data_IF_666329665900
#
_entry.id   IF_666329665900
#
_cell.length_a   1.000
_cell.length_b   1.000
_cell.length_c   1.000
_cell.angle_alpha   90.00
_cell.angle_beta   90.00
_cell.angle_gamma   90.00
#
_symmetry.space_group_name_H-M   'P 1'
#
loop_
_entity.id
_entity.type
_entity.pdbx_description
1 polymer ?
#
# COMPACT_ATOMS: atom_id res chain seq x y z
N UNK A 1 38.48 -11.55 -24.12
CA UNK A 1 38.37 -12.44 -22.34
C UNK A 1 36.77 -11.25 -21.69
N UNK A 2 35.62 -12.35 -21.52
CA UNK A 2 34.64 -11.90 -21.60
C UNK A 2 34.24 -11.28 -20.24
N UNK A 3 33.80 -10.03 -20.59
CA UNK A 3 32.57 -9.54 -19.51
C UNK A 3 32.77 -9.53 -17.79
N UNK A 4 32.96 -8.31 -17.11
CA UNK A 4 32.37 -7.80 -16.22
C UNK A 4 31.21 -8.59 -14.68
N UNK A 5 32.43 -9.67 -14.21
CA UNK A 5 31.28 -9.66 -13.17
C UNK A 5 31.90 -9.27 -11.62
N UNK A 6 31.01 -8.96 -10.60
CA UNK A 6 30.73 -8.80 -9.38
C UNK A 6 31.24 -7.44 -8.86
N UNK A 7 29.97 -6.87 -7.90
CA UNK A 7 29.69 -5.64 -7.73
C UNK A 7 30.84 -5.02 -6.70
N UNK A 8 31.61 -4.27 -6.31
CA UNK A 8 32.32 -3.73 -5.43
C UNK A 8 31.44 -2.87 -4.53
N UNK A 9 30.74 -3.57 -3.52
CA UNK A 9 30.54 -3.07 -2.71
C UNK A 9 30.32 -1.74 -1.82
N UNK A 10 31.37 -0.96 -2.20
CA UNK A 10 31.69 0.38 -1.32
C UNK A 10 30.66 1.76 -1.31
N UNK A 11 29.89 1.87 -0.45
CA UNK A 11 29.06 2.66 -0.41
C UNK A 11 29.93 3.82 0.34
N UNK A 12 29.91 5.24 -0.95
CA UNK A 12 31.14 6.37 0.36
C UNK A 12 30.39 6.71 1.25
N UNK A 13 31.30 7.48 1.59
CA UNK A 13 31.05 7.89 3.52
C UNK A 13 30.29 8.65 3.45
N UNK A 14 29.68 9.71 2.32
CA UNK A 14 28.73 10.61 2.89
C UNK A 14 27.46 10.66 2.52
N UNK A 15 27.22 9.47 2.08
CA UNK A 15 25.64 8.54 2.48
C UNK A 15 25.71 7.96 3.55
N UNK A 16 26.68 8.03 4.36
CA UNK A 16 26.58 6.81 5.76
C UNK A 16 25.95 8.46 6.46
N UNK A 17 26.68 9.80 5.80
CA UNK A 17 26.00 11.33 6.38
C UNK A 17 25.14 11.35 6.61
N UNK A 18 24.64 11.15 5.10
CA UNK A 18 23.08 11.39 4.92
C UNK A 18 22.12 10.43 5.36
N UNK A 19 22.59 9.35 5.38
CA UNK A 19 21.25 8.41 6.35
C UNK A 19 21.57 9.02 7.79
N UNK A 20 21.76 9.24 8.20
CA UNK A 20 22.19 9.43 10.19
C UNK A 20 21.93 11.29 9.71
N UNK A 21 21.91 12.40 8.79
CA UNK A 21 21.46 13.11 8.76
C UNK A 21 19.76 13.13 8.89
N UNK A 22 19.51 11.73 8.05
CA UNK A 22 17.71 11.78 7.42
C UNK A 22 17.46 10.84 9.17
N UNK A 23 18.12 10.28 9.77
CA UNK A 23 17.74 9.79 10.85
C UNK A 23 16.65 10.86 11.91
N UNK A 24 18.21 11.73 12.24
CA UNK A 24 18.03 12.72 12.87
C UNK A 24 17.16 14.07 12.52
N UNK A 25 16.68 13.83 11.50
CA UNK A 25 15.18 14.76 10.70
C UNK A 25 14.10 14.19 11.07
N UNK A 26 13.77 12.95 11.69
CA UNK A 26 12.71 12.25 12.80
C UNK A 26 12.42 13.03 13.82
N UNK A 27 11.33 13.27 13.93
CA UNK A 27 10.69 13.82 15.56
C UNK A 27 11.24 12.55 16.85
N UNK A 28 11.54 13.26 17.84
CA UNK A 28 11.59 12.07 18.65
C UNK A 28 10.88 12.04 19.81
N UNK A 29 9.70 12.48 19.58
CA UNK A 29 8.60 12.32 20.41
C UNK A 29 7.82 10.90 20.19
N UNK A 30 7.82 10.83 21.47
CA UNK A 30 6.78 9.26 21.54
C UNK A 30 5.97 9.20 20.73
N UNK A 31 5.22 10.10 20.55
CA UNK A 31 3.58 10.06 19.49
C UNK A 31 4.10 10.05 18.16
N UNK A 32 5.21 10.43 17.72
CA UNK A 32 5.68 10.36 16.86
C UNK A 32 6.51 9.26 15.97
N UNK A 33 7.55 8.42 16.96
CA UNK A 33 8.27 7.20 17.11
C UNK A 33 7.86 6.02 18.10
N UNK A 34 6.55 5.92 18.45
CA UNK A 34 6.46 5.49 19.21
C UNK A 34 7.62 5.05 20.40
N UNK A 35 8.45 3.16 20.40
CA UNK A 35 9.10 3.09 21.19
C UNK A 35 10.61 3.33 20.47
N UNK A 36 10.46 3.33 19.56
CA UNK A 36 12.27 3.60 18.65
C UNK A 36 12.55 4.60 19.37
N UNK A 37 13.97 4.89 19.63
CA UNK A 37 14.78 6.17 20.08
C UNK A 37 15.63 6.56 18.73
N UNK A 38 16.34 7.68 19.16
CA UNK A 38 17.37 8.04 18.17
C UNK A 38 18.41 6.88 16.95
N UNK A 39 18.87 5.99 18.23
CA UNK A 39 19.90 5.06 17.97
C UNK A 39 19.01 3.80 16.73
N UNK A 40 17.94 4.16 17.70
CA UNK A 40 16.96 2.65 16.27
C UNK A 40 16.63 3.31 14.83
N UNK A 41 16.56 4.64 15.14
CA UNK A 41 16.50 5.28 13.75
C UNK A 41 17.58 5.24 13.00
N UNK A 42 18.65 5.89 13.56
CA UNK A 42 20.23 6.03 13.17
C UNK A 42 20.53 4.27 11.93
N UNK A 43 20.16 3.03 12.94
CA UNK A 43 20.10 1.87 12.62
C UNK A 43 19.82 1.43 11.19
N UNK A 44 18.78 1.78 11.34
CA UNK A 44 16.99 1.64 9.60
C UNK A 44 18.14 2.25 9.13
N UNK A 45 18.20 3.70 9.42
CA UNK A 45 18.09 4.40 8.32
C UNK A 45 19.69 3.92 7.62
N UNK A 46 20.94 3.56 8.36
CA UNK A 46 21.95 2.89 7.69
C UNK A 46 21.51 1.79 6.82
N UNK A 47 20.33 0.58 7.59
CA UNK A 47 20.42 -0.94 7.05
C UNK A 47 18.79 -0.21 5.86
N UNK A 48 18.55 0.39 5.97
CA UNK A 48 18.14 1.39 4.28
C UNK A 48 18.53 2.19 3.22
N UNK A 49 20.09 2.35 3.85
CA UNK A 49 20.86 2.77 3.01
C UNK A 49 21.63 1.68 2.51
N UNK A 50 22.13 0.74 2.84
CA UNK A 50 22.34 -0.65 2.35
C UNK A 50 21.26 -1.08 1.42
N UNK A 51 19.84 -1.14 1.19
CA UNK A 51 19.04 -1.96 0.85
C UNK A 51 19.07 -0.83 -0.40
N UNK A 52 18.66 0.71 -0.18
CA UNK A 52 18.38 1.40 -1.20
C UNK A 52 19.65 1.33 -2.02
N UNK A 53 21.26 1.69 -1.88
CA UNK A 53 22.27 1.34 -2.70
C UNK A 53 22.34 0.04 -3.53
N UNK A 54 21.81 -1.07 -3.03
CA UNK A 54 21.51 -2.43 -3.98
C UNK A 54 20.94 -2.15 -5.06
N UNK A 55 19.50 -1.45 -4.83
CA UNK A 55 18.48 -1.59 -5.23
C UNK A 55 18.53 -0.04 -6.64
N UNK A 56 19.83 0.24 -6.33
CA UNK A 56 20.03 1.62 -7.39
C UNK A 56 19.90 0.95 -9.06
N UNK A 57 19.16 1.27 -10.07
CA UNK A 57 19.23 0.42 -11.29
C UNK A 57 20.67 2.19 -11.91
N UNK A 58 22.15 1.01 -11.95
CA UNK A 58 22.66 1.74 -12.14
C UNK A 58 22.95 1.97 -13.68
N UNK A 59 22.19 1.51 -14.43
CA UNK A 59 22.60 1.69 -15.88
C UNK A 59 21.52 2.67 -16.25
N UNK A 60 20.68 3.46 -15.35
CA UNK A 60 19.93 4.44 -15.73
C UNK A 60 21.02 5.80 -15.55
N UNK A 61 21.34 5.57 -14.17
CA UNK A 61 22.45 6.61 -13.73
C UNK A 61 23.20 6.81 -14.68
N UNK A 62 24.23 5.66 -15.16
CA UNK A 62 25.38 6.03 -16.28
C UNK A 62 24.71 6.26 -17.42
N UNK A 63 23.65 6.23 -17.94
CA UNK A 63 23.50 7.34 -18.92
C UNK A 63 23.09 8.68 -18.88
N UNK A 64 22.98 8.90 -17.82
CA UNK A 64 23.18 10.77 -17.44
C UNK A 64 24.73 11.18 -17.77
N UNK A 65 24.55 12.01 -18.66
CA UNK A 65 26.31 12.44 -19.24
C UNK A 65 27.11 13.37 -18.57
N UNK A 66 26.17 13.94 -17.68
CA UNK A 66 26.31 15.36 -16.71
C UNK A 66 26.55 14.28 -15.32
N UNK A 67 28.29 14.73 -14.77
CA UNK A 67 28.49 14.16 -13.33
C UNK A 67 27.82 14.84 -11.97
N UNK A 68 27.13 15.86 -12.20
CA UNK A 68 26.79 16.46 -11.43
C UNK A 68 25.53 15.89 -11.21
N UNK A 69 24.55 15.80 -12.37
CA UNK A 69 23.28 15.54 -12.36
C UNK A 69 23.27 14.08 -12.04
N UNK A 70 24.39 13.04 -12.30
CA UNK A 70 24.36 12.11 -12.07
C UNK A 70 24.86 11.91 -10.67
N UNK A 71 25.29 12.72 -9.71
CA UNK A 71 25.62 12.90 -8.52
C UNK A 71 24.46 13.32 -7.45
N UNK A 72 23.83 14.41 -8.18
CA UNK A 72 22.24 14.97 -7.91
C UNK A 72 21.28 13.33 -7.65
N UNK A 73 21.06 12.73 -8.77
CA UNK A 73 20.26 11.69 -9.39
C UNK A 73 20.07 10.65 -8.30
N UNK A 74 21.67 9.89 -7.29
CA UNK A 74 22.05 9.16 -6.92
C UNK A 74 21.48 9.82 -5.53
N UNK A 75 21.75 11.15 -5.05
CA UNK A 75 21.17 11.82 -3.74
C UNK A 75 20.04 11.86 -3.87
N UNK A 76 19.08 11.98 -4.45
CA UNK A 76 17.73 12.22 -4.55
C UNK A 76 17.24 10.58 -4.44
N UNK A 77 17.81 10.14 -4.65
CA UNK A 77 16.69 8.77 -4.67
C UNK A 77 17.34 7.80 -3.60
N UNK A 78 18.38 8.25 -3.19
CA UNK A 78 19.04 7.79 -1.66
C UNK A 78 17.95 8.51 -0.76
N UNK A 79 18.03 9.68 -0.97
CA UNK A 79 17.09 10.32 0.38
C UNK A 79 15.70 10.12 0.30
N UNK A 80 15.07 10.06 -1.13
CA UNK A 80 13.39 9.36 -1.23
C UNK A 80 13.59 8.08 -0.26
N UNK A 81 14.47 7.11 -1.10
CA UNK A 81 14.18 5.79 -0.48
C UNK A 81 14.33 5.60 0.96
N UNK A 82 15.68 5.69 1.59
CA UNK A 82 15.76 6.10 2.78
C UNK A 82 14.86 6.40 3.95
N UNK A 83 14.39 7.67 3.26
CA UNK A 83 13.34 8.47 4.50
C UNK A 83 12.04 7.66 4.53
N UNK A 84 11.42 7.10 3.01
CA UNK A 84 10.61 6.06 2.97
C UNK A 84 10.67 4.88 4.05
N UNK A 85 11.54 3.75 3.94
CA UNK A 85 11.96 2.97 4.62
C UNK A 85 12.05 3.06 6.09
N UNK A 86 12.41 4.45 6.17
CA UNK A 86 12.57 4.71 7.85
C UNK A 86 10.99 4.89 8.34
N UNK A 87 10.30 5.65 7.87
CA UNK A 87 8.94 5.91 8.21
C UNK A 87 8.25 4.73 8.68
N UNK A 88 8.49 3.60 7.43
CA UNK A 88 7.42 2.44 7.23
C UNK A 88 7.76 1.79 8.79
N UNK A 89 9.19 1.97 9.05
CA UNK A 89 9.73 0.94 10.51
C UNK A 89 9.17 1.89 11.60
N UNK A 90 8.95 3.28 11.55
CA UNK A 90 8.81 3.55 12.81
C UNK A 90 7.02 3.50 12.80
N UNK A 91 6.27 3.15 11.85
CA UNK A 91 5.22 2.96 11.80
C UNK A 91 4.98 1.50 12.34
N UNK A 92 6.05 0.56 12.34
CA UNK A 92 5.31 -0.50 12.92
C UNK A 92 5.72 -0.62 14.25
N UNK A 93 6.65 0.03 14.80
CA UNK A 93 7.31 0.10 16.31
C UNK A 93 6.17 1.54 17.45
N UNK A 94 5.01 2.08 16.29
CA UNK A 94 4.62 3.04 16.65
C UNK A 94 3.54 2.41 17.79
N UNK A 95 3.28 2.11 19.13
CA UNK A 95 2.31 1.43 20.15
C UNK A 95 0.84 1.59 19.63
N UNK A 96 0.37 0.09 19.64
CA UNK A 96 -1.19 0.67 19.80
C UNK A 96 -2.27 0.88 19.00
N UNK A 97 -1.34 1.86 18.04
CA UNK A 97 -2.63 2.04 16.69
C UNK A 97 -2.22 1.83 15.90
N UNK A 98 -2.85 0.70 14.89
CA UNK A 98 -3.18 0.14 13.81
C UNK A 98 -3.60 1.30 12.93
N UNK A 99 -3.06 2.33 13.07
CA UNK A 99 -3.49 3.55 11.99
C UNK A 99 -3.84 2.76 10.53
N UNK A 100 -5.56 2.95 10.18
CA UNK A 100 -5.45 2.17 8.93
C UNK A 100 -5.11 2.33 7.48
N UNK A 101 -4.30 1.29 7.55
CA UNK A 101 -3.45 1.33 5.78
C UNK A 101 -4.53 2.05 4.96
N UNK A 102 -3.73 3.24 4.60
CA UNK A 102 -4.53 4.32 3.71
C UNK A 102 -4.11 3.35 1.72
N UNK A 103 -3.74 2.07 1.68
CA UNK A 103 -3.87 1.77 0.52
C UNK A 103 -2.39 1.10 0.65
N UNK A 104 -1.79 -0.01 -0.32
CA UNK A 104 -0.62 -0.82 -0.07
C UNK A 104 0.28 0.29 -0.70
N UNK A 105 1.26 0.53 -0.19
CA UNK A 105 2.82 0.92 -0.63
C UNK A 105 3.56 0.37 -2.16
N UNK A 106 3.55 0.84 -3.18
CA UNK A 106 4.25 0.44 -4.53
C UNK A 106 5.92 1.02 -4.58
N UNK A 107 6.76 -0.07 -3.86
CA UNK A 107 7.84 0.49 -4.12
C UNK A 107 8.44 0.48 -5.62
N UNK A 108 7.88 -0.05 -6.86
CA UNK A 108 8.35 0.40 -7.98
C UNK A 108 7.76 1.11 -8.93
N UNK A 109 6.69 1.68 -8.39
CA UNK A 109 5.83 3.16 -8.46
C UNK A 109 6.09 4.12 -7.81
N UNK A 110 6.44 4.40 -6.60
CA UNK A 110 6.62 4.90 -5.69
C UNK A 110 5.18 6.01 -5.16
N UNK A 111 3.99 5.11 -5.62
CA UNK A 111 2.58 5.37 -5.02
C UNK A 111 2.02 4.74 -4.15
N UNK A 112 0.53 4.94 -3.73
CA UNK A 112 -0.41 4.08 -3.02
C UNK A 112 -1.09 3.02 -4.25
N UNK A 113 -1.15 1.84 -4.41
CA UNK A 113 -1.82 1.27 -4.53
C UNK A 113 -3.26 1.48 -3.98
N UNK A 114 -4.27 1.92 -5.15
CA UNK A 114 -5.60 1.72 -4.67
C UNK A 114 -6.71 1.20 -5.47
N UNK A 115 -6.01 -0.04 -6.47
CA UNK A 115 -6.46 -1.04 -7.05
C UNK A 115 -7.83 -1.56 -6.37
N UNK A 116 -8.43 -2.84 -6.70
CA UNK A 116 -9.92 -3.22 -6.35
C UNK A 116 -9.16 -4.04 -5.04
N UNK A 117 -8.12 -4.79 -5.01
CA UNK A 117 -7.22 -5.06 -3.88
C UNK A 117 -6.57 -4.23 -2.54
N UNK A 118 -6.52 -2.84 -2.90
CA UNK A 118 -6.31 -1.99 -2.01
C UNK A 118 -7.71 -1.38 -1.58
N UNK A 119 -9.26 -1.72 -2.70
CA UNK A 119 -10.42 -1.52 -1.77
C UNK A 119 -10.48 -2.65 -0.88
N UNK A 120 -10.53 -4.16 -0.94
CA UNK A 120 -10.65 -5.35 -0.15
C UNK A 120 -9.73 -4.99 1.35
N UNK A 121 -8.80 -5.02 0.79
CA UNK A 121 -7.62 -4.47 2.28
C UNK A 121 -7.76 -3.43 3.52
N UNK A 122 -8.97 -1.85 2.76
CA UNK A 122 -9.24 -1.21 3.60
C UNK A 122 -10.97 -1.55 4.29
N UNK A 123 -11.58 -2.20 3.34
CA UNK A 123 -13.03 -2.71 3.66
C UNK A 123 -12.69 -3.67 5.01
N UNK A 124 -11.54 -4.87 4.79
CA UNK A 124 -11.38 -6.04 5.64
C UNK A 124 -9.98 -5.97 5.88
N UNK A 125 -9.73 -5.56 6.88
CA UNK A 125 -8.16 -5.18 7.07
C UNK A 125 -7.74 -6.72 7.78
N UNK A 126 -8.67 -7.00 8.19
CA UNK A 126 -8.95 -8.36 9.09
C UNK A 126 -9.16 -9.92 8.69
N UNK A 127 -9.20 -9.33 6.67
CA UNK A 127 -8.89 -10.86 5.55
C UNK A 127 -7.69 -11.09 5.09
N UNK A 128 -6.50 -9.99 5.56
CA UNK A 128 -5.60 -9.68 5.14
C UNK A 128 -4.38 -10.15 5.89
N UNK A 129 -3.50 -11.56 6.17
CA UNK A 129 -2.40 -11.72 7.22
C UNK A 129 -0.89 -10.38 6.71
N UNK A 130 -0.45 -9.92 7.74
CA UNK A 130 0.57 -9.31 7.28
C UNK A 130 1.69 -9.48 6.89
N UNK A 131 2.11 -10.73 6.52
CA UNK A 131 2.25 -11.25 5.84
C UNK A 131 2.38 -11.26 4.00
N UNK A 132 0.76 -11.70 3.65
CA UNK A 132 0.37 -11.48 2.66
C UNK A 132 0.49 -10.37 2.39
N UNK A 133 0.31 -8.99 3.07
CA UNK A 133 0.47 -7.39 2.69
C UNK A 133 1.72 -6.76 2.19
N UNK A 134 2.72 -7.54 2.86
CA UNK A 134 4.24 -7.78 2.54
C UNK A 134 4.68 -8.15 1.41
N UNK A 135 3.58 -9.53 0.76
CA UNK A 135 4.17 -10.67 -0.25
C UNK A 135 3.76 -9.49 -1.32
N UNK A 136 2.48 -8.85 -1.46
CA UNK A 136 1.65 -8.02 -2.76
C UNK A 136 3.21 -7.02 -2.98
N UNK A 137 4.42 -7.36 -2.61
CA UNK A 137 5.51 -5.99 -2.97
C UNK A 137 5.93 -6.80 -3.83
N UNK A 138 5.85 -8.07 -4.05
CA UNK A 138 6.97 -8.97 -5.21
C UNK A 138 6.47 -9.90 -5.86
N UNK A 139 5.10 -10.00 -5.73
CA UNK A 139 4.61 -11.27 -7.41
C UNK A 139 3.01 -10.08 -7.47
N UNK A 140 3.64 -10.07 -9.42
CA UNK A 140 1.99 -9.86 -10.26
C UNK A 140 1.60 -11.20 -10.22
N UNK A 141 -0.12 -10.52 -9.60
CA UNK A 141 -1.08 -11.32 -9.20
C UNK A 141 -1.23 -12.00 -10.56
N UNK A 142 -1.76 -13.44 -10.86
CA UNK A 142 -2.21 -13.74 -12.43
C UNK A 142 -3.76 -14.14 -11.84
N UNK A 143 -4.47 -12.80 -11.36
CA UNK A 143 -6.00 -12.60 -11.12
C UNK A 143 -6.13 -11.75 -11.95
N UNK A 144 -7.52 -12.18 -12.65
CA UNK A 144 -8.11 -10.77 -13.79
C UNK A 144 -8.35 -9.61 -13.45
N UNK A 145 -8.02 -8.67 -13.22
CA UNK A 145 -8.73 -6.84 -12.55
C UNK A 145 -9.76 -6.33 -13.00
N UNK A 146 -9.65 -6.92 -13.82
CA UNK A 146 -11.04 -6.35 -15.07
C UNK A 146 -12.70 -7.20 -14.89
N UNK A 147 -12.40 -8.76 -14.17
CA UNK A 147 -13.26 -9.25 -13.78
C UNK A 147 -13.69 -8.93 -12.10
N UNK A 148 -12.58 -8.77 -11.57
CA UNK A 148 -12.68 -8.27 -10.13
C UNK A 148 -13.22 -7.00 -10.21
N UNK A 149 -13.07 -6.29 -10.97
CA UNK A 149 -13.81 -4.84 -11.17
C UNK A 149 -14.95 -4.71 -11.41
N UNK A 150 -15.37 -5.30 -12.60
CA UNK A 150 -16.48 -6.10 -13.25
C UNK A 150 -17.47 -6.73 -11.85
N UNK A 151 -17.25 -8.04 -11.38
CA UNK A 151 -17.83 -8.57 -9.92
C UNK A 151 -18.36 -7.37 -8.35
N UNK A 152 -17.36 -5.97 -8.47
CA UNK A 152 -17.22 -5.54 -7.49
C UNK A 152 -18.08 -4.19 -8.13
N UNK A 153 -18.59 -4.22 -9.66
CA UNK A 153 -19.56 -3.24 -10.34
C UNK A 153 -20.72 -3.52 -9.97
N UNK A 154 -20.78 -5.15 -10.37
CA UNK A 154 -22.30 -5.58 -9.99
C UNK A 154 -22.77 -5.49 -8.26
N UNK A 155 -21.73 -6.01 -7.58
CA UNK A 155 -21.86 -6.11 -6.81
C UNK A 155 -22.24 -4.81 -5.41
N UNK A 156 -22.03 -3.68 -5.75
CA UNK A 156 -22.31 -2.32 -5.45
C UNK A 156 -23.67 -2.00 -5.79
N UNK A 157 -23.96 -2.27 -7.31
CA UNK A 157 -25.21 -2.38 -7.56
C UNK A 157 -26.43 -2.82 -6.68
N UNK A 158 -25.85 -4.11 -6.08
CA UNK A 158 -26.95 -4.82 -5.31
C UNK A 158 -27.18 -4.53 -4.05
N UNK A 159 -25.92 -4.01 -3.61
CA UNK A 159 -25.72 -3.78 -2.36
C UNK A 159 -25.65 -2.14 -1.81
N UNK A 160 -25.76 -1.20 -2.68
CA UNK A 160 -25.33 0.72 -2.71
C UNK A 160 -25.79 1.01 -3.97
N UNK A 161 -26.54 0.73 -4.32
CA UNK A 161 -27.01 1.07 -5.64
C UNK A 161 -27.19 2.64 -6.20
N UNK A 162 -27.38 3.12 -4.85
CA UNK A 162 -27.46 4.59 -5.20
C UNK A 162 -26.16 5.48 -4.72
N UNK A 163 -25.73 4.71 -3.95
CA UNK A 163 -23.82 4.97 -3.84
C UNK A 163 -23.08 4.32 -4.62
N UNK A 164 -23.30 3.54 -5.64
CA UNK A 164 -22.45 2.76 -6.01
C UNK A 164 -21.08 3.47 -7.09
N UNK A 165 -21.58 4.61 -7.79
CA UNK A 165 -20.53 5.21 -8.23
C UNK A 165 -19.95 6.02 -7.34
N UNK A 166 -20.11 6.36 -5.87
CA UNK A 166 -19.01 6.96 -5.13
C UNK A 166 -18.52 6.02 -4.86
N UNK A 167 -18.60 4.73 -4.32
CA UNK A 167 -17.89 3.87 -3.58
C UNK A 167 -16.77 3.41 -5.25
N UNK A 168 -17.07 3.10 -6.16
CA UNK A 168 -16.19 3.10 -7.33
C UNK A 168 -14.80 4.11 -7.41
N UNK A 169 -15.73 5.98 -7.42
CA UNK A 169 -14.54 6.63 -7.11
C UNK A 169 -13.79 6.79 -5.96
N UNK A 170 -14.29 6.60 -4.96
CA UNK A 170 -13.32 6.44 -3.58
C UNK A 170 -12.66 5.84 -3.47
N UNK A 171 -12.35 4.52 -4.47
CA UNK A 171 -11.50 3.35 -4.27
C UNK A 171 -10.84 2.96 -5.72
N UNK A 172 -11.45 3.93 -6.39
CA UNK A 172 -10.29 4.04 -8.22
C UNK A 172 -11.00 2.52 -9.00
N UNK A 173 -12.30 2.11 -8.51
CA UNK A 173 -12.42 0.62 -9.12
C UNK A 173 -12.72 0.88 -10.25
N UNK A 174 -13.34 1.85 -10.99
CA UNK A 174 -13.85 2.58 -12.34
C UNK A 174 -13.01 3.19 -13.20
N UNK A 175 -11.92 3.73 -12.84
CA UNK A 175 -10.37 4.09 -13.05
C UNK A 175 -9.24 3.25 -13.66
N UNK A 176 -9.21 3.19 -15.47
CA UNK A 176 -8.27 2.55 -16.16
C UNK A 176 -6.64 1.99 -15.10
N UNK A 177 -6.21 3.10 -14.13
CA UNK A 177 -4.88 3.07 -13.69
C UNK A 177 -5.77 2.42 -11.93
N UNK A 178 -6.53 2.37 -11.78
CA UNK A 178 -7.59 2.43 -10.32
C UNK A 178 -7.19 3.63 -9.61
N UNK A 179 -7.46 4.79 -10.19
CA UNK A 179 -7.11 5.80 -9.22
C UNK A 179 -7.90 6.03 -8.71
N UNK A 180 -8.40 6.12 -7.50
CA UNK A 180 -9.35 6.81 -6.58
C UNK A 180 -9.51 8.40 -6.62
N UNK A 181 -10.78 9.29 -7.07
CA UNK A 181 -10.68 10.18 -7.13
C UNK A 181 -10.56 11.15 -6.03
N UNK A 182 -10.25 12.75 -5.72
CA UNK A 182 -10.33 13.50 -4.90
C UNK A 182 -11.73 13.57 -4.42
N UNK A 183 -11.62 13.65 -3.31
CA UNK A 183 -12.87 14.03 -2.20
C UNK A 183 -13.58 15.41 -2.76
N UNK A 184 -12.66 15.88 -3.25
CA UNK A 184 -13.53 17.37 -3.28
C UNK A 184 -14.12 17.21 -5.27
N UNK A 185 -13.76 16.17 -6.24
CA UNK A 185 -14.23 16.09 -7.00
C UNK A 185 -15.35 14.96 -7.33
N UNK A 186 -15.80 14.11 -5.71
CA UNK A 186 -16.72 13.18 -5.54
C UNK A 186 -18.01 14.36 -5.18
N UNK A 187 -17.28 15.56 -3.96
CA UNK A 187 -18.12 16.46 -3.70
C UNK A 187 -18.83 17.05 -4.87
N UNK A 188 -18.33 17.65 -5.87
CA UNK A 188 -18.61 17.82 -7.04
C UNK A 188 -19.79 17.20 -7.34
N UNK A 189 -19.46 15.77 -7.88
CA UNK A 189 -20.55 14.95 -8.45
C UNK A 189 -21.58 14.66 -7.93
N UNK A 190 -21.66 14.52 -6.77
CA UNK A 190 -22.49 14.54 -6.04
C UNK A 190 -23.00 15.59 -5.14
N UNK A 191 -23.01 16.50 -5.85
CA UNK A 191 -23.70 18.15 -4.80
C UNK A 191 -23.51 17.73 -3.63
N UNK A 192 -22.35 17.35 -2.96
CA UNK A 192 -22.43 17.28 -1.38
C UNK A 192 -20.83 18.08 -0.97
N UNK A 193 -20.97 18.77 0.47
CA UNK A 193 -20.03 19.30 1.10
C UNK A 193 -18.79 17.86 1.59
N UNK A 194 -17.37 18.26 0.99
CA UNK A 194 -16.38 17.18 1.06
C UNK A 194 -16.34 16.42 2.71
N UNK A 195 -16.99 17.10 3.66
CA UNK A 195 -17.03 16.44 4.56
C UNK A 195 -18.19 15.77 5.13
N UNK A 196 -18.68 15.50 4.15
CA UNK A 196 -20.12 15.30 3.95
C UNK A 196 -19.85 13.82 3.32
N UNK A 197 -19.02 14.13 2.15
CA UNK A 197 -18.49 12.42 1.40
C UNK A 197 -17.91 11.72 2.42
N UNK A 198 -17.16 12.43 3.52
CA UNK A 198 -16.34 11.33 4.53
C UNK A 198 -17.16 10.58 5.60
N UNK A 199 -18.12 11.07 5.90
CA UNK A 199 -19.03 11.16 6.74
C UNK A 199 -20.11 9.84 5.77
N UNK A 200 -20.23 9.84 4.53
CA UNK A 200 -20.96 9.13 3.73
C UNK A 200 -20.46 8.07 3.64
N UNK A 201 -19.05 7.87 3.28
CA UNK A 201 -17.91 6.75 3.25
C UNK A 201 -18.09 5.78 4.03
N UNK A 202 -17.99 6.69 5.84
CA UNK A 202 -17.99 6.14 7.18
C UNK A 202 -19.30 5.29 7.01
N UNK A 203 -20.37 5.90 6.87
CA UNK A 203 -21.36 5.28 6.94
C UNK A 203 -21.91 4.03 5.73
N UNK A 204 -21.64 4.18 4.75
CA UNK A 204 -21.51 3.10 3.58
C UNK A 204 -21.18 1.81 4.12
N UNK A 205 -19.34 2.14 4.77
CA UNK A 205 -18.64 1.19 5.12
C UNK A 205 -19.43 0.10 6.12
N UNK A 206 -19.92 0.72 6.96
CA UNK A 206 -20.92 0.55 7.93
C UNK A 206 -21.92 -0.52 8.00
N UNK A 207 -22.83 -0.10 6.65
CA UNK A 207 -24.19 -0.74 6.38
C UNK A 207 -23.13 -1.74 5.60
N UNK A 208 -22.16 -2.08 4.45
CA UNK A 208 -21.69 -3.20 4.47
C UNK A 208 -21.32 -4.28 5.58
N UNK A 209 -20.48 -3.83 6.52
CA UNK A 209 -19.76 -4.42 7.42
C UNK A 209 -21.44 -5.20 8.34
N UNK A 210 -22.65 -4.31 8.00
CA UNK A 210 -23.40 -5.29 9.00
C UNK A 210 -24.59 -5.84 8.19
N UNK A 211 -23.69 -6.16 6.91
CA UNK A 211 -24.57 -6.85 5.88
C UNK A 211 -24.38 -7.92 5.33
N UNK A 212 -25.13 -9.26 6.43
CA UNK A 212 -24.44 -10.62 5.74
C UNK A 212 -24.56 -11.19 4.67
N UNK A 213 -25.49 -10.65 4.16
CA UNK A 213 -25.34 -11.36 2.74
C UNK A 213 -24.33 -10.60 1.88
N UNK A 214 -24.16 -9.24 1.73
CA UNK A 214 -23.28 -9.01 1.10
C UNK A 214 -21.84 -9.82 1.29
N UNK A 215 -21.55 -9.30 2.79
CA UNK A 215 -20.08 -10.62 3.53
C UNK A 215 -20.02 -11.97 2.69
N UNK A 216 -21.45 -12.76 2.73
CA UNK A 216 -21.36 -13.98 2.35
C UNK A 216 -20.68 -14.25 0.85
N UNK A 217 -21.57 -13.10 0.27
CA UNK A 217 -21.22 -13.20 -1.10
C UNK A 217 -19.87 -12.57 -2.13
N UNK A 218 -18.77 -11.87 -0.98
CA UNK A 218 -17.89 -11.34 -1.14
C UNK A 218 -17.01 -12.47 -0.83
N UNK A 219 -16.95 -12.85 0.54
CA UNK A 219 -16.22 -14.10 1.07
C UNK A 219 -16.44 -15.77 -0.15
N UNK A 220 -17.28 -15.74 -0.82
CA UNK A 220 -17.60 -16.70 -1.49
C UNK A 220 -16.76 -16.48 -2.71
N UNK A 221 -16.70 -15.13 -2.85
CA UNK A 221 -16.15 -14.66 -4.36
C UNK A 221 -14.60 -14.79 -4.08
N UNK A 222 -13.89 -14.58 -3.57
CA UNK A 222 -13.03 -14.24 -2.83
C UNK A 222 -12.38 -15.67 -2.86
N UNK A 223 -12.71 -16.69 -2.24
CA UNK A 223 -12.34 -18.52 -2.22
C UNK A 223 -12.49 -18.68 -3.46
N UNK A 224 -13.47 -18.45 -3.90
CA UNK A 224 -14.02 -19.73 -5.15
C UNK A 224 -12.60 -18.97 -6.36
N UNK A 225 -11.81 -18.04 -6.12
CA UNK A 225 -11.64 -17.17 -7.13
C UNK A 225 -10.13 -17.04 -6.48
N UNK A 226 -9.82 -18.06 -5.61
CA UNK A 226 -8.37 -18.05 -4.83
C UNK A 226 -7.86 -16.68 -4.49
N UNK A 227 -8.44 -15.48 -4.06
CA UNK A 227 -8.16 -14.29 -4.22
C UNK A 227 -7.18 -14.47 -2.73
N UNK A 228 -5.61 -14.21 -2.82
CA UNK A 228 -4.91 -14.11 -1.30
C UNK A 228 -5.53 -13.36 -0.28
N UNK A 229 -5.84 -14.01 0.64
CA UNK A 229 -6.60 -13.22 1.73
C UNK A 229 -6.05 -13.93 3.18
N UNK A 230 -6.46 -13.12 4.29
CA UNK A 230 -5.54 -13.97 5.32
C UNK A 230 -6.77 -15.24 5.61
N UNK A 231 -6.55 -16.38 6.31
CA UNK A 231 -6.74 -17.70 7.13
C UNK A 231 -8.45 -17.02 7.56
N UNK A 232 -8.36 -15.75 7.44
CA UNK A 232 -9.97 -15.48 8.44
C UNK A 232 -10.93 -15.51 7.68
N UNK A 233 -10.65 -15.17 6.23
CA UNK A 233 -11.72 -15.17 5.59
C UNK A 233 -12.03 -16.61 4.46
N UNK A 234 -10.91 -17.13 4.60
CA UNK A 234 -11.48 -18.89 4.41
C UNK A 234 -12.40 -19.57 5.36
N UNK A 235 -11.57 -19.36 6.74
CA UNK A 235 -12.71 -19.42 8.37
C UNK A 235 -13.62 -19.05 8.02
N UNK A 236 -14.25 -17.45 8.18
CA UNK A 236 -15.48 -16.91 7.49
C UNK A 236 -16.22 -17.56 6.43
N UNK A 237 -15.63 -18.20 5.46
CA UNK A 237 -16.16 -18.97 4.52
C UNK A 237 -16.39 -20.17 4.67
N UNK A 238 -15.66 -20.47 5.49
CA UNK A 238 -15.71 -22.26 6.11
C UNK A 238 -16.74 -22.41 6.97
N UNK A 239 -16.96 -21.29 7.91
CA UNK A 239 -18.05 -21.11 8.65
C UNK A 239 -19.39 -20.83 8.41
N UNK A 240 -19.07 -20.05 7.59
CA UNK A 240 -20.86 -19.11 7.31
C UNK A 240 -21.30 -19.56 6.16
N UNK A 241 -20.33 -20.13 5.11
CA UNK A 241 -21.10 -20.81 3.58
C UNK A 241 -20.48 -22.11 3.25
N UNK A 242 -20.03 -23.02 4.43
CA UNK A 242 -19.23 -24.78 4.26
C UNK A 242 -19.18 -24.55 2.94
N UNK A 243 -18.32 -24.41 2.57
CA UNK A 243 -17.63 -24.09 0.96
C UNK A 243 -16.38 -25.06 0.84
N UNK A 244 -15.83 -25.66 2.59
CA UNK A 244 -15.17 -26.09 2.49
C UNK A 244 -15.49 -27.85 3.37
N UNK A 245 -16.79 -27.58 3.41
CA UNK A 245 -17.31 -28.91 4.20
C UNK A 245 -17.33 -30.04 3.52
N UNK A 246 -16.82 -30.98 3.29
CA UNK A 246 -16.11 -32.33 2.46
C UNK A 246 -15.05 -33.21 3.88
#
# INVERSE_FOLDING_TARGET
MASLKHIDSNIPKKYFKLAYNIANSFSKEYASIGVSNINDLIQESFLALLISWRNIKWDLINKIEDNIDRKKAVTNYLKKSITGLVRDEIKKNVDGTKKPIKGVWDNKTKTRRNDVFGFLTVLFPHWFDTNVLTTIEDEIYDYDYEKLAEYFDQWFERHLPKYKDMMLMLYGIDDVYSKAKSISEIAVKFNMKPDAVKKQKQRLLKKIKDNEVALNELAFYVVTNNIKSSSKVYDYAENNLKIYAD
#
